data_IF_613994109349
#
_entry.id   IF_613994109349
#
_cell.length_a   1.000
_cell.length_b   1.000
_cell.length_c   1.000
_cell.angle_alpha   90.00
_cell.angle_beta   90.00
_cell.angle_gamma   90.00
#
_symmetry.space_group_name_H-M   'P 1'
#
loop_
_entity.id
_entity.type
_entity.pdbx_description
1 polymer ?
#
# COMPACT_ATOMS: atom_id res chain seq x y z
N UNK A 1 -0.40 4.66 19.31
CA UNK A 1 -0.73 4.79 17.75
C UNK A 1 0.29 4.93 17.12
N UNK A 2 0.78 3.42 16.33
CA UNK A 2 1.70 3.62 15.48
C UNK A 2 1.06 3.98 14.36
N UNK A 3 2.30 4.39 13.28
CA UNK A 3 1.61 5.17 12.21
C UNK A 3 2.99 4.95 11.03
N UNK A 4 3.02 4.35 9.83
CA UNK A 4 4.31 4.31 8.44
C UNK A 4 3.40 4.76 7.50
N UNK A 5 3.77 5.97 6.96
CA UNK A 5 3.22 6.24 5.34
C UNK A 5 4.55 5.63 4.36
N UNK A 6 3.86 4.65 3.66
CA UNK A 6 4.67 3.52 2.74
C UNK A 6 4.12 4.33 1.12
N UNK A 7 5.21 4.59 0.13
CA UNK A 7 4.79 5.37 -0.90
C UNK A 7 5.34 3.44 -1.96
N UNK A 8 4.71 3.24 -2.63
CA UNK A 8 4.83 2.27 -3.98
C UNK A 8 5.10 2.86 -5.35
N UNK A 9 5.13 2.04 -6.17
CA UNK A 9 5.13 1.81 -7.24
C UNK A 9 5.12 0.83 -8.41
N UNK A 10 3.69 0.90 -9.41
CA UNK A 10 3.68 -0.42 -10.14
C UNK A 10 2.57 -0.76 -10.61
N UNK A 11 1.56 -1.94 -10.86
CA UNK A 11 0.37 -1.62 -11.73
C UNK A 11 -0.97 -1.90 -10.27
N UNK A 12 -1.03 -1.08 -9.51
CA UNK A 12 -1.39 -1.15 -8.37
C UNK A 12 -3.25 -1.88 -8.82
N UNK A 13 -3.70 -0.95 -10.36
CA UNK A 13 -4.96 -1.14 -9.82
C UNK A 13 -5.40 -1.88 -11.12
N UNK A 14 -4.53 -2.62 -11.74
CA UNK A 14 -4.71 -3.69 -12.26
C UNK A 14 -4.79 -4.78 -11.92
N UNK A 15 -3.96 -4.74 -10.67
CA UNK A 15 -3.31 -6.01 -9.98
C UNK A 15 -4.64 -6.13 -8.40
N UNK A 16 -5.45 -4.92 -8.09
CA UNK A 16 -6.50 -4.74 -7.53
C UNK A 16 -5.79 -4.97 -5.79
N UNK A 17 -4.54 -4.52 -6.02
CA UNK A 17 -4.00 -4.20 -4.78
C UNK A 17 -4.24 -3.98 -3.31
N UNK A 18 -5.67 -2.81 -3.69
CA UNK A 18 -6.32 -2.78 -3.14
C UNK A 18 -7.04 -3.12 -1.73
N UNK A 19 -7.82 -4.37 -2.85
CA UNK A 19 -8.70 -5.26 -2.08
C UNK A 19 -7.76 -6.32 -1.49
N UNK A 20 -6.30 -6.71 -2.04
CA UNK A 20 -5.54 -7.51 -1.87
C UNK A 20 -5.35 -7.12 -0.08
N UNK A 21 -5.06 -5.68 0.13
CA UNK A 21 -4.19 -5.19 1.06
C UNK A 21 -5.59 -5.18 2.05
N UNK A 22 -6.52 -4.40 1.98
CA UNK A 22 -7.89 -4.65 2.45
C UNK A 22 -8.18 -5.79 3.45
N UNK A 23 -8.28 -7.27 2.25
CA UNK A 23 -8.49 -8.39 2.91
C UNK A 23 -7.48 -8.69 3.55
N UNK A 24 -6.08 -8.55 3.39
CA UNK A 24 -5.46 -8.95 4.32
C UNK A 24 -5.04 -8.53 6.30
N UNK A 25 -5.84 -7.44 5.95
CA UNK A 25 -5.76 -6.37 7.12
C UNK A 25 -7.18 -6.54 8.02
N UNK A 26 -8.18 -7.14 7.14
CA UNK A 26 -10.02 -6.76 7.30
C UNK A 26 -9.71 -7.37 9.18
N UNK A 27 -9.19 -8.82 9.77
CA UNK A 27 -9.40 -8.84 11.18
C UNK A 27 -8.37 -8.73 12.43
N UNK A 28 -7.81 -7.69 11.45
CA UNK A 28 -6.37 -7.22 12.20
C UNK A 28 -6.79 -5.79 12.91
N UNK A 29 -5.97 -5.27 13.84
CA UNK A 29 -6.42 -3.96 14.88
C UNK A 29 -5.63 -2.86 13.96
N UNK A 30 -5.39 -3.10 12.81
CA UNK A 30 -4.31 -2.21 11.76
C UNK A 30 -5.25 -1.76 10.44
N UNK A 31 -5.45 -0.77 10.14
CA UNK A 31 -5.80 0.03 9.37
C UNK A 31 -4.78 0.38 8.34
N UNK A 32 -5.75 1.16 6.76
CA UNK A 32 -4.71 1.85 6.05
C UNK A 32 -5.95 2.79 5.68
N UNK A 33 -5.21 3.89 5.92
CA UNK A 33 -5.54 5.21 5.62
C UNK A 33 -4.97 6.10 4.66
N UNK A 34 -6.00 7.51 4.79
CA UNK A 34 -4.88 8.46 3.46
C UNK A 34 -4.16 8.03 1.78
N UNK A 35 -5.25 7.59 1.81
CA UNK A 35 -4.75 6.34 0.30
C UNK A 35 -4.90 7.73 -0.99
N UNK A 36 -3.91 7.76 -1.61
CA UNK A 36 -3.73 8.53 -2.75
C UNK A 36 -3.12 7.47 -4.31
N UNK A 37 -3.82 7.57 -4.80
CA UNK A 37 -3.45 6.53 -6.26
C UNK A 37 -3.00 8.08 -7.44
N UNK A 38 -1.61 7.97 -8.02
CA UNK A 38 -1.88 8.58 -8.72
C UNK A 38 -1.47 7.86 -10.00
N UNK A 39 -2.08 7.62 -11.07
CA UNK A 39 -2.00 7.09 -12.41
C UNK A 39 -1.41 8.38 -13.55
N UNK A 40 -0.36 7.81 -14.37
CA UNK A 40 -0.08 8.63 -15.29
C UNK A 40 -0.54 8.10 -16.52
N UNK A 41 -1.31 8.98 -16.54
CA UNK A 41 -1.99 9.22 -18.21
C UNK A 41 -0.92 9.86 -19.30
N UNK A 42 -0.55 8.83 -19.93
CA UNK A 42 -0.15 9.18 -21.54
C UNK A 42 -1.49 9.09 -22.07
N UNK A 43 -1.65 10.08 -23.19
CA UNK A 43 -2.61 9.70 -24.25
C UNK A 43 -3.16 8.39 -24.59
N UNK A 44 -3.57 7.75 -24.10
CA UNK A 44 -4.02 6.09 -24.06
C UNK A 44 -2.95 5.12 -23.42
N UNK A 45 -2.57 5.51 -22.76
CA UNK A 45 -1.64 4.49 -20.89
C UNK A 45 -2.75 4.14 -20.11
N UNK A 46 -3.84 3.48 -20.46
CA UNK A 46 -4.81 3.15 -19.52
C UNK A 46 -4.22 1.19 -19.23
N UNK A 47 -3.60 1.08 -20.59
CA UNK A 47 -3.06 -0.31 -20.26
C UNK A 47 -1.73 -0.49 -19.94
N UNK A 48 -0.98 -1.14 -19.29
CA UNK A 48 0.23 -1.29 -18.52
C UNK A 48 1.77 -0.40 -18.64
N UNK A 49 1.85 0.28 -19.38
CA UNK A 49 2.70 0.97 -20.23
C UNK A 49 2.70 2.05 -19.30
N UNK A 50 2.56 2.32 -18.06
CA UNK A 50 3.24 3.40 -16.96
C UNK A 50 2.80 2.70 -15.80
N UNK A 51 3.72 2.33 -14.76
CA UNK A 51 3.30 2.39 -13.52
C UNK A 51 2.36 3.39 -12.99
N UNK A 52 1.74 3.10 -11.91
CA UNK A 52 1.14 3.71 -10.72
C UNK A 52 1.75 4.16 -9.83
N UNK A 53 1.35 5.53 -9.18
CA UNK A 53 2.09 5.48 -7.36
C UNK A 53 0.97 5.40 -6.63
N UNK A 54 1.19 4.74 -6.00
CA UNK A 54 0.25 5.12 -4.40
C UNK A 54 0.92 5.18 -3.03
N UNK A 55 0.52 6.26 -2.91
CA UNK A 55 1.25 6.63 -0.95
C UNK A 55 -0.48 6.29 0.16
N UNK A 56 0.13 5.69 0.98
CA UNK A 56 -1.15 5.48 2.04
C UNK A 56 -0.06 5.28 3.42
N UNK A 57 -1.13 5.09 4.44
CA UNK A 57 -0.77 5.52 5.39
C UNK A 57 -1.21 3.93 6.41
N UNK A 58 -0.41 3.03 7.03
CA UNK A 58 -0.95 2.24 7.84
C UNK A 58 -0.36 2.55 9.40
N UNK A 59 -1.93 2.46 10.05
CA UNK A 59 -2.02 3.10 11.48
C UNK A 59 -2.32 1.80 12.10
N UNK A 60 -2.04 1.66 13.70
CA UNK A 60 -2.80 0.97 14.58
C UNK A 60 -2.61 1.59 16.07
N UNK A 61 -3.89 1.60 16.63
CA UNK A 61 -4.13 2.34 17.38
C UNK A 61 -3.57 1.46 18.76
N UNK A 62 -3.94 0.39 18.78
CA UNK A 62 -3.37 -0.34 20.07
C UNK A 62 -1.50 -1.17 19.59
N UNK A 63 -0.73 -1.23 20.41
CA UNK A 63 0.80 -1.31 20.26
C UNK A 63 0.65 -3.05 19.34
N UNK A 64 -0.22 -3.68 19.67
CA UNK A 64 -0.06 -5.49 19.42
C UNK A 64 0.10 -5.62 18.22
N UNK A 65 0.53 -6.22 17.37
CA UNK A 65 0.67 -6.80 16.08
C UNK A 65 1.13 -5.62 14.96
N UNK A 66 1.14 -4.80 15.23
CA UNK A 66 1.60 -3.44 13.97
C UNK A 66 2.67 -3.94 13.65
N UNK A 67 3.96 -4.10 13.95
CA UNK A 67 4.82 -4.98 13.15
C UNK A 67 4.74 -5.73 12.00
N UNK A 68 3.79 -6.65 12.50
CA UNK A 68 3.70 -8.24 11.83
C UNK A 68 2.96 -7.47 10.52
N UNK A 69 1.71 -7.09 11.11
CA UNK A 69 0.94 -6.56 9.79
C UNK A 69 1.25 -5.56 9.10
N UNK A 70 2.45 -4.53 9.01
CA UNK A 70 3.37 -3.81 8.27
C UNK A 70 4.28 -4.96 7.65
N UNK A 71 4.90 -5.90 8.03
CA UNK A 71 5.60 -6.98 7.70
C UNK A 71 4.90 -7.76 6.19
N UNK A 72 3.38 -8.05 6.45
CA UNK A 72 2.69 -8.77 5.76
C UNK A 72 2.30 -8.03 4.70
N UNK A 73 2.11 -6.40 4.91
CA UNK A 73 1.54 -5.78 4.07
C UNK A 73 2.83 -5.19 2.83
N UNK A 74 4.21 -5.71 3.62
CA UNK A 74 5.64 -4.97 2.61
C UNK A 74 5.45 -6.11 1.61
N UNK A 75 5.54 -7.65 2.24
CA UNK A 75 5.29 -8.75 1.11
C UNK A 75 3.98 -8.78 0.74
N UNK A 76 3.13 -8.45 0.45
CA UNK A 76 2.26 -8.10 -0.85
C UNK A 76 2.33 -7.61 -1.70
N UNK A 77 3.03 -6.67 -1.11
CA UNK A 77 3.29 -5.27 -2.09
C UNK A 77 4.01 -5.97 -2.98
N UNK A 78 5.02 -6.65 -2.84
CA UNK A 78 6.21 -7.43 -3.25
C UNK A 78 6.07 -8.70 -4.27
N UNK A 79 5.35 -9.22 -3.63
CA UNK A 79 4.71 -10.55 -4.38
C UNK A 79 3.56 -10.43 -5.95
N UNK A 80 2.56 -8.60 -5.26
CA UNK A 80 2.15 -8.12 -6.43
C UNK A 80 2.51 -7.55 -7.16
N UNK A 81 4.28 -7.36 -7.62
CA UNK A 81 4.89 -7.17 -8.38
C UNK A 81 4.75 -5.12 -8.20
N UNK A 82 4.90 -4.92 -6.87
CA UNK A 82 5.05 -3.48 -6.76
C UNK A 82 6.10 -3.48 -6.17
N UNK A 83 6.66 -2.21 -6.26
CA UNK A 83 8.24 -1.39 -5.25
C UNK A 83 7.73 -0.27 -4.43
N UNK A 84 8.35 -0.82 -3.20
CA UNK A 84 8.37 0.25 -2.19
C UNK A 84 9.87 1.54 -2.64
N UNK A 85 8.95 2.59 -2.64
CA UNK A 85 9.74 3.57 -2.50
C UNK A 85 10.55 4.02 -1.71
N UNK A 86 9.52 4.24 -0.40
CA UNK A 86 9.57 4.28 0.79
C UNK A 86 9.10 3.96 1.75
N UNK A 87 9.14 3.82 2.73
CA UNK A 87 8.78 3.76 4.10
C UNK A 87 8.90 4.86 5.17
N UNK A 88 8.41 5.54 6.08
CA UNK A 88 8.46 6.69 6.90
C UNK A 88 7.88 6.52 7.79
N UNK A 89 8.39 6.34 9.28
CA UNK A 89 7.71 6.45 10.45
C UNK A 89 6.83 7.88 10.83
N UNK A 90 5.51 7.69 11.17
CA UNK A 90 4.82 8.94 11.51
C UNK A 90 4.87 9.18 13.26
N UNK A 91 5.23 10.16 13.59
CA UNK A 91 5.66 10.33 14.95
C UNK A 91 4.42 10.64 15.47
#
# INVERSE_FOLDING_TARGET
MKAKEIKISGHILERNLLGILFGALRDKEVDITDIEISAATLKGGWDEKCPSIMVFKIIAYEDRDFEKAYEEVLQLIKENGCRIIYSKKLD
#
